data_IF_299296857529
#
_entry.id   IF_299296857529
#
_cell.length_a   1.000
_cell.length_b   1.000
_cell.length_c   1.000
_cell.angle_alpha   90.00
_cell.angle_beta   90.00
_cell.angle_gamma   90.00
#
_symmetry.space_group_name_H-M   'P 1'
#
loop_
_entity.id
_entity.type
_entity.pdbx_description
1 polymer ?
#
# COMPACT_ATOMS: atom_id res chain seq x y z
N UNK A 1 -1.45 13.07 -5.77
CA UNK A 1 -0.98 11.43 -5.37
C UNK A 1 -1.68 11.09 -6.58
N UNK A 2 -0.86 9.88 -7.08
CA UNK A 2 -1.63 9.40 -8.63
C UNK A 2 -2.20 7.85 -8.04
N UNK A 3 -1.56 7.67 -6.83
CA UNK A 3 -2.11 5.90 -6.69
C UNK A 3 -1.49 6.25 -5.08
N UNK A 4 -2.99 5.60 -3.82
CA UNK A 4 -3.00 5.68 -2.83
C UNK A 4 -2.51 4.04 -2.04
N UNK A 5 -1.70 3.64 -1.20
CA UNK A 5 -0.98 2.04 -0.86
C UNK A 5 -2.03 2.58 0.23
N UNK A 6 -2.93 1.65 0.27
CA UNK A 6 -2.89 1.23 1.81
C UNK A 6 -2.90 -0.11 2.57
N UNK A 7 -2.05 0.36 3.72
CA UNK A 7 -1.66 -0.66 4.24
C UNK A 7 -2.36 -1.33 5.44
N UNK A 8 -2.84 -2.84 5.95
CA UNK A 8 -3.73 -3.17 6.67
C UNK A 8 -2.77 -4.28 7.36
N UNK A 9 -3.25 -4.55 8.46
CA UNK A 9 -2.44 -5.95 9.18
C UNK A 9 -3.18 -6.76 8.66
N UNK A 10 -2.82 -8.24 8.12
CA UNK A 10 -3.33 -9.33 7.32
C UNK A 10 -4.00 -9.91 8.76
N UNK A 11 -3.79 -9.68 9.90
CA UNK A 11 -4.75 -10.61 10.98
C UNK A 11 -5.96 -10.13 10.98
N UNK A 12 -6.09 -8.68 10.76
CA UNK A 12 -7.38 -7.81 11.53
C UNK A 12 -7.53 -6.95 10.19
N UNK A 13 -7.59 -7.17 8.81
CA UNK A 13 -7.97 -6.50 7.73
C UNK A 13 -9.20 -5.42 7.70
N UNK A 14 -10.38 -6.35 8.77
CA UNK A 14 -11.32 -4.82 8.57
C UNK A 14 -10.68 -4.05 9.85
N UNK A 15 -10.35 -4.78 10.67
CA UNK A 15 -10.79 -3.40 11.86
C UNK A 15 -9.52 -2.87 11.42
N UNK A 16 -8.45 -2.84 10.92
CA UNK A 16 -7.32 -2.20 10.29
C UNK A 16 -7.45 -1.10 8.85
N UNK A 17 -8.84 -0.96 8.52
CA UNK A 17 -9.35 0.21 7.55
C UNK A 17 -9.94 1.22 8.33
N UNK A 18 -10.11 2.28 7.66
CA UNK A 18 -10.74 3.79 8.26
C UNK A 18 -12.06 3.91 7.46
N UNK A 19 -13.56 3.71 8.12
CA UNK A 19 -14.82 3.86 7.47
C UNK A 19 -14.98 5.22 6.55
N UNK A 20 -14.06 6.27 6.47
CA UNK A 20 -14.14 7.45 5.64
C UNK A 20 -13.29 7.01 4.56
N UNK A 21 -12.45 6.32 4.46
CA UNK A 21 -11.62 5.80 3.56
C UNK A 21 -11.99 6.34 2.09
N UNK A 22 -12.78 5.51 1.48
CA UNK A 22 -13.61 5.68 0.65
C UNK A 22 -13.69 7.01 -0.30
N UNK A 23 -14.70 8.02 1.20
CA UNK A 23 -14.71 9.42 0.63
C UNK A 23 -13.15 10.19 0.71
N UNK A 24 -12.45 10.01 1.52
CA UNK A 24 -11.29 10.56 1.47
C UNK A 24 -9.87 10.58 0.36
N UNK A 25 -10.47 9.28 -0.59
CA UNK A 25 -9.74 8.70 -1.51
C UNK A 25 -10.19 9.17 -2.80
N UNK A 26 -12.08 9.39 -3.23
CA UNK A 26 -12.46 9.99 -4.20
C UNK A 26 -11.75 8.53 -5.06
N UNK A 27 -11.72 9.69 -6.49
CA UNK A 27 -11.61 8.90 -7.31
C UNK A 27 -10.19 8.19 -7.62
N UNK A 28 -9.06 8.74 -6.54
CA UNK A 28 -8.02 7.92 -6.96
C UNK A 28 -7.66 6.87 -6.86
N UNK A 29 -6.52 5.99 -7.57
CA UNK A 29 -6.30 4.56 -7.77
C UNK A 29 -5.75 4.02 -5.85
N UNK A 30 -6.30 3.11 -5.65
CA UNK A 30 -6.09 3.03 -4.26
C UNK A 30 -5.77 1.31 -4.18
N UNK A 31 -4.72 0.94 -4.13
CA UNK A 31 -3.88 -0.66 -3.94
C UNK A 31 -4.21 -0.96 -2.28
N UNK A 32 -4.28 -2.26 -2.25
CA UNK A 32 -4.34 -2.80 -0.58
C UNK A 32 -3.43 -3.67 -0.40
N UNK A 33 -2.30 -3.56 0.46
CA UNK A 33 -1.39 -4.07 1.18
C UNK A 33 -1.82 -4.92 2.59
N UNK A 34 -2.08 -5.96 2.28
CA UNK A 34 -1.80 -6.74 4.15
C UNK A 34 -0.67 -7.21 4.25
N UNK A 35 0.14 -6.39 5.35
CA UNK A 35 1.32 -6.55 5.61
C UNK A 35 1.14 -7.27 7.00
N UNK A 36 2.39 -8.24 7.09
CA UNK A 36 2.42 -9.19 8.10
C UNK A 36 2.09 -10.65 7.80
N UNK A 37 1.93 -10.65 6.70
CA UNK A 37 1.73 -12.28 6.24
C UNK A 37 2.10 -13.55 6.68
N UNK A 38 3.50 -13.00 7.65
CA UNK A 38 3.98 -14.07 8.32
C UNK A 38 3.13 -14.55 9.55
N UNK A 39 2.39 -13.70 9.99
CA UNK A 39 1.51 -13.74 11.16
C UNK A 39 0.18 -14.36 10.83
N UNK A 40 -0.28 -15.11 9.78
CA UNK A 40 -1.21 -15.66 9.51
C UNK A 40 -1.27 -16.77 8.36
N UNK A 41 -1.91 -17.64 8.99
CA UNK A 41 -2.23 -19.34 8.00
C UNK A 41 -1.93 -19.15 6.82
N UNK A 42 -1.82 -19.89 5.97
CA UNK A 42 -2.25 -20.15 4.72
C UNK A 42 -3.90 -20.36 4.41
N UNK A 43 -4.98 -20.90 4.91
CA UNK A 43 -6.44 -20.59 4.88
C UNK A 43 -6.73 -19.14 5.20
N UNK A 44 -6.27 -18.18 6.63
CA UNK A 44 -6.89 -17.27 6.82
C UNK A 44 -6.27 -16.72 5.63
N UNK A 45 -5.23 -16.70 5.10
CA UNK A 45 -4.81 -15.54 3.94
C UNK A 45 -5.70 -15.55 2.56
N UNK A 46 -6.07 -16.72 2.42
CA UNK A 46 -6.66 -17.60 1.16
C UNK A 46 -8.09 -16.99 1.22
N UNK A 47 -8.82 -17.12 2.42
CA UNK A 47 -10.12 -16.82 2.92
C UNK A 47 -10.25 -15.48 2.60
N UNK A 48 -9.21 -14.49 2.79
CA UNK A 48 -9.07 -13.07 3.04
C UNK A 48 -8.60 -12.79 1.03
N UNK A 49 -8.37 -13.48 0.84
CA UNK A 49 -8.06 -13.24 -0.58
C UNK A 49 -9.07 -13.41 -1.30
N UNK A 50 -10.02 -14.15 -1.01
CA UNK A 50 -11.26 -14.71 -1.79
C UNK A 50 -12.26 -13.44 -1.38
N UNK A 51 -12.47 -13.27 -0.14
CA UNK A 51 -13.27 -11.93 0.46
C UNK A 51 -12.81 -10.69 -0.40
N UNK A 52 -11.46 -10.25 -0.41
CA UNK A 52 -11.20 -8.62 -0.85
C UNK A 52 -11.62 -9.31 -2.90
N UNK A 53 -11.36 -10.52 -3.43
CA UNK A 53 -11.38 -10.46 -5.24
C UNK A 53 -13.21 -10.39 -5.30
N UNK A 54 -14.15 -10.72 -4.32
CA UNK A 54 -15.26 -10.96 -4.60
C UNK A 54 -15.72 -9.19 -4.39
N UNK A 55 -15.54 -8.66 -3.77
CA UNK A 55 -15.58 -7.45 -3.75
C UNK A 55 -15.04 -6.70 -4.81
N UNK A 56 -14.11 -7.11 -5.76
CA UNK A 56 -13.49 -6.84 -6.65
C UNK A 56 -12.34 -5.87 -6.67
N UNK A 57 -11.55 -5.92 -5.22
CA UNK A 57 -10.68 -5.45 -4.71
C UNK A 57 -9.06 -6.69 -4.96
N UNK A 58 -8.28 -6.78 -5.54
CA UNK A 58 -7.01 -6.85 -5.35
C UNK A 58 -6.51 -6.54 -4.74
N UNK A 59 -5.87 -7.44 -3.33
CA UNK A 59 -4.86 -7.12 -2.19
C UNK A 59 -3.72 -7.90 -3.04
N UNK A 60 -2.33 -6.86 -2.00
CA UNK A 60 -1.12 -7.59 -2.23
C UNK A 60 -0.82 -7.98 -0.81
N UNK A 61 -0.11 -9.10 -1.01
CA UNK A 61 0.33 -9.60 0.40
C UNK A 61 1.65 -8.96 0.38
N UNK A 62 2.01 -8.15 1.52
CA UNK A 62 3.62 -8.63 2.01
C UNK A 62 4.26 -8.49 3.58
N UNK A 63 5.18 -8.81 3.62
CA UNK A 63 5.86 -9.74 4.39
C UNK A 63 6.96 -8.34 4.75
N UNK A 64 6.76 -7.81 6.19
CA UNK A 64 7.09 -6.84 6.46
C UNK A 64 8.59 -7.28 7.40
N UNK A 65 9.01 -8.72 7.21
CA UNK A 65 10.28 -9.40 7.00
C UNK A 65 11.12 -9.58 6.42
N UNK A 66 10.61 -10.45 5.24
CA UNK A 66 11.20 -10.75 3.82
C UNK A 66 11.31 -10.02 2.45
N UNK A 67 10.68 -8.71 2.43
CA UNK A 67 10.99 -8.15 1.28
C UNK A 67 9.84 -8.73 0.06
N UNK A 68 9.06 -9.46 0.31
CA UNK A 68 8.18 -10.31 -0.50
C UNK A 68 7.13 -9.33 -0.91
N UNK A 69 6.68 -9.18 -1.99
CA UNK A 69 5.72 -8.48 -2.23
C UNK A 69 5.47 -6.91 -2.81
N UNK A 70 7.02 -6.05 -2.34
CA UNK A 70 7.68 -5.00 -2.32
C UNK A 70 7.45 -4.52 -4.28
N UNK A 71 8.26 -5.48 -4.87
CA UNK A 71 8.68 -5.27 -6.48
C UNK A 71 7.25 -5.41 -7.18
N UNK A 72 6.14 -6.07 -6.44
CA UNK A 72 5.11 -6.36 -7.55
C UNK A 72 4.06 -4.92 -6.79
N UNK A 73 4.01 -4.40 -5.63
CA UNK A 73 3.51 -3.33 -5.05
C UNK A 73 4.38 -1.89 -6.86
N UNK A 74 5.26 -2.42 -6.33
CA UNK A 74 6.46 -0.85 -7.54
C UNK A 74 5.85 -1.44 -8.99
N UNK A 75 5.65 -2.74 -9.25
CA UNK A 75 5.10 -2.43 -10.59
C UNK A 75 3.53 -2.46 -11.09
N UNK A 76 2.62 -2.85 -9.85
CA UNK A 76 1.38 -2.70 -9.77
C UNK A 76 1.19 -0.57 -9.41
N UNK A 77 1.62 -0.66 -8.58
CA UNK A 77 1.95 0.94 -8.75
C UNK A 77 1.71 2.20 -9.93
N UNK A 78 2.89 1.39 -10.68
CA UNK A 78 3.95 2.27 -12.15
C UNK A 78 2.44 2.16 -12.85
N UNK A 79 1.78 0.33 -13.40
CA UNK A 79 0.77 0.43 -14.28
C UNK A 79 -0.53 1.06 -13.28
N UNK A 80 -1.21 1.05 -12.12
CA UNK A 80 -1.81 1.77 -12.26
C UNK A 80 -1.62 3.37 -12.56
N UNK A 81 -0.68 4.02 -12.37
CA UNK A 81 -0.30 5.37 -12.68
C UNK A 81 0.24 5.50 -14.22
N UNK A 82 -0.05 4.44 -14.99
CA UNK A 82 0.10 4.68 -16.31
C UNK A 82 -0.60 5.30 -17.20
N UNK A 83 -2.14 5.22 -17.01
CA UNK A 83 -3.18 5.97 -17.03
C UNK A 83 -3.07 7.60 -17.03
N UNK A 84 -1.64 7.53 -15.97
CA UNK A 84 -1.87 9.16 -15.93
C UNK A 84 -0.69 9.57 -16.79
N UNK A 85 0.58 9.04 -16.93
CA UNK A 85 1.47 9.38 -17.98
C UNK A 85 0.93 9.28 -19.68
N UNK A 86 0.36 7.96 -19.70
CA UNK A 86 -0.36 8.60 -21.05
C UNK A 86 -1.04 9.29 -21.43
N UNK A 87 -2.35 9.88 -20.57
CA UNK A 87 -3.27 11.16 -20.57
C UNK A 87 -2.20 12.49 -20.40
N UNK A 88 -0.85 12.37 -20.41
CA UNK A 88 -0.28 13.31 -20.00
C UNK A 88 0.51 13.77 -21.71
N UNK A 89 0.91 12.65 -22.26
CA UNK A 89 1.69 12.73 -23.72
C UNK A 89 0.59 12.79 -24.37
N UNK A 90 -0.77 12.65 -23.96
CA UNK A 90 -2.11 12.76 -25.25
C UNK A 90 -2.00 14.17 -25.34
N UNK A 91 -1.70 15.20 -23.64
CA UNK A 91 -1.93 16.59 -23.82
C UNK A 91 -0.16 17.04 -24.40
N UNK A 92 0.55 16.78 -24.68
CA UNK A 92 2.10 17.20 -24.96
C UNK A 92 2.99 17.22 -23.83
N UNK A 93 2.15 16.73 -22.97
CA UNK A 93 2.80 17.01 -21.11
C UNK A 93 4.50 15.88 -21.28
N UNK A 94 5.38 16.59 -20.71
CA UNK A 94 6.52 15.52 -20.40
C UNK A 94 5.88 14.57 -19.23
N UNK A 95 6.49 13.46 -19.20
CA UNK A 95 6.31 12.20 -18.38
C UNK A 95 7.03 12.67 -17.00
N UNK A 96 6.43 12.49 -15.89
CA UNK A 96 6.97 12.79 -14.71
C UNK A 96 6.87 11.46 -13.69
N UNK A 97 7.69 11.22 -12.37
CA UNK A 97 7.57 10.16 -11.81
C UNK A 97 6.21 10.13 -10.87
N UNK A 98 5.94 8.99 -11.00
CA UNK A 98 4.24 8.30 -10.39
C UNK A 98 4.76 8.84 -8.65
N UNK A 99 3.47 9.78 -8.05
CA UNK A 99 4.06 10.16 -6.61
C UNK A 99 3.02 9.05 -5.90
N UNK A 100 3.29 8.51 -5.32
CA UNK A 100 2.61 7.27 -4.22
C UNK A 100 2.26 8.11 -2.64
N UNK A 101 0.91 7.85 -2.10
CA UNK A 101 0.93 8.09 -0.79
C UNK A 101 1.00 6.67 0.11
N UNK A 102 1.25 6.36 1.19
CA UNK A 102 1.05 5.26 1.88
C UNK A 102 -0.01 5.83 2.84
N UNK A 103 -1.14 5.20 3.66
CA UNK A 103 -2.00 5.29 4.36
C UNK A 103 -2.30 4.29 4.89
N UNK A 104 -2.62 4.11 6.74
CA UNK A 104 -3.26 3.20 7.05
C UNK A 104 -2.81 3.38 8.56
N UNK A 105 -3.87 2.44 9.45
CA UNK A 105 -3.98 2.24 11.07
C UNK A 105 -1.96 2.64 11.63
N UNK A 106 -2.03 3.34 13.10
CA UNK A 106 -0.88 3.48 13.38
C UNK A 106 -0.08 1.90 13.92
N UNK A 107 1.11 1.36 13.43
CA UNK A 107 2.14 0.30 13.50
C UNK A 107 1.47 -0.62 12.81
N UNK A 108 1.15 -0.58 11.80
CA UNK A 108 0.33 -1.50 10.80
C UNK A 108 1.64 -2.16 9.68
N UNK A 109 3.01 -1.18 10.13
CA UNK A 109 3.94 -1.27 9.49
C UNK A 109 4.26 -0.52 8.30
N UNK A 110 3.65 0.92 7.96
CA UNK A 110 3.76 1.43 7.00
C UNK A 110 5.09 1.92 6.78
N UNK A 111 6.35 2.53 7.82
CA UNK A 111 7.23 2.73 7.66
C UNK A 111 8.74 1.91 7.90
N UNK A 112 8.25 0.60 7.75
CA UNK A 112 9.03 -0.50 7.43
C UNK A 112 8.62 -0.98 5.95
N UNK A 113 7.60 -0.49 5.41
CA UNK A 113 6.60 -0.67 3.93
C UNK A 113 7.72 0.02 3.06
N UNK A 114 7.93 1.45 3.45
CA UNK A 114 8.72 2.36 2.85
C UNK A 114 10.10 2.23 2.96
N UNK A 115 10.84 1.79 3.79
CA UNK A 115 11.98 2.12 4.00
C UNK A 115 12.33 0.76 3.02
N UNK A 116 11.85 -0.61 2.88
CA UNK A 116 12.10 -1.53 1.75
C UNK A 116 11.81 -1.28 0.15
N UNK A 117 10.72 -0.43 0.56
CA UNK A 117 10.45 0.18 -1.11
C UNK A 117 11.43 1.08 -1.66
N UNK A 118 11.85 1.64 -0.71
CA UNK A 118 12.80 2.93 -0.70
C UNK A 118 14.95 2.29 -0.81
N UNK A 119 15.00 0.64 -0.29
CA UNK A 119 15.95 -0.14 0.13
C UNK A 119 17.12 1.24 1.00
N UNK A 120 16.39 1.94 1.79
CA UNK A 120 17.45 2.42 2.56
C UNK A 120 16.54 2.67 3.62
N UNK A 121 17.00 3.13 5.12
CA UNK A 121 16.52 3.67 6.24
C UNK A 121 16.08 5.02 5.82
N UNK A 122 14.37 5.25 5.37
CA UNK A 122 14.08 6.91 5.78
C UNK A 122 13.53 7.05 6.86
N UNK A 123 12.49 6.08 6.97
CA UNK A 123 11.42 6.65 8.32
C UNK A 123 12.09 5.58 9.65
N UNK A 124 12.22 6.02 10.45
CA UNK A 124 12.60 5.33 11.94
C UNK A 124 11.43 4.07 11.84
N UNK A 125 11.65 3.10 12.32
CA UNK A 125 10.84 1.78 12.58
C UNK A 125 11.00 1.36 14.06
N UNK A 126 10.12 2.01 14.32
CA UNK A 126 10.44 1.38 16.04
C UNK A 126 8.84 1.29 16.75
N UNK A 127 8.87 0.23 18.10
CA UNK A 127 7.86 -0.68 18.35
C UNK A 127 6.71 -0.01 18.69
N UNK A 128 6.98 1.39 19.07
CA UNK A 128 6.25 2.15 19.70
C UNK A 128 4.98 3.38 18.83
N UNK A 129 3.90 3.85 19.27
CA UNK A 129 2.92 3.92 18.11
C UNK A 129 3.53 5.69 18.26
N UNK A 130 2.91 6.36 17.05
CA UNK A 130 3.86 7.63 16.62
C UNK A 130 4.99 8.03 16.46
N UNK A 131 6.05 6.85 16.21
CA UNK A 131 7.61 7.45 15.73
C UNK A 131 7.54 8.01 14.79
N UNK A 132 6.76 7.76 13.48
CA UNK A 132 7.17 8.75 11.78
C UNK A 132 6.12 10.13 12.29
N UNK A 133 7.39 11.34 13.11
CA UNK A 133 6.41 12.29 13.28
C UNK A 133 6.52 13.52 11.85
N UNK A 134 7.66 13.36 10.84
CA UNK A 134 8.08 14.05 9.73
C UNK A 134 8.66 13.44 8.31
N UNK A 135 8.02 13.19 7.13
CA UNK A 135 8.43 13.12 5.67
C UNK A 135 9.62 13.62 6.01
N UNK A 136 11.04 13.45 5.77
CA UNK A 136 12.52 14.05 5.87
C UNK A 136 12.65 13.69 4.09
#
# INVERSE_FOLDING_TARGET
MDVVIEVRDARIPLATTHPKMDSWLGNRRRIIVMNREDMVSADDRNAWATYFSSQGIKVIYSNGQLGMGTMKLGRMAKSAASTVNTRRREKGLLPRPVRAGIVGYPNVGKSSLINRLLKRRMCPAAPRPGVTRELK
#
